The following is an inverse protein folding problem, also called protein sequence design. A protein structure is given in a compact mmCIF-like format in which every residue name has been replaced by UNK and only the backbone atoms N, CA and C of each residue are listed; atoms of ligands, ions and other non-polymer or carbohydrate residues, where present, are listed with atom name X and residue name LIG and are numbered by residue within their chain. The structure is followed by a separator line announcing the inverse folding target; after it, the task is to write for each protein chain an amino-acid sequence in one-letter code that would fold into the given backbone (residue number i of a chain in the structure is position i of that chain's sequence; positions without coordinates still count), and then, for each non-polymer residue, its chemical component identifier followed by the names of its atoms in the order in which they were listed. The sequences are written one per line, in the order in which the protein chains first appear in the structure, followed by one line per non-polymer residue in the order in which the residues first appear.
data_IF_079741488216
#
_entry.id   IF_079741488216
#
_cell.length_a   1.000
_cell.length_b   1.000
_cell.length_c   1.000
_cell.angle_alpha   90.00
_cell.angle_beta   90.00
_cell.angle_gamma   90.00
#
_symmetry.space_group_name_H-M   'P 1'
#
loop_
_entity.id
_entity.type
_entity.pdbx_description
1 polymer ?
#
# COMPACT_ATOMS: atom_id res chain seq x y z
N UNK A 1 -71.43 2.88 -36.30
CA UNK A 1 -71.28 2.40 -37.93
C UNK A 1 -70.24 2.95 -38.26
N UNK A 2 -69.48 2.51 -38.97
CA UNK A 2 -68.26 2.83 -40.60
C UNK A 2 -67.11 3.93 -39.87
N UNK A 3 -66.07 4.08 -39.93
CA UNK A 3 -64.83 3.42 -40.67
C UNK A 3 -64.57 4.58 -42.34
N UNK A 4 -64.29 5.28 -42.71
CA UNK A 4 -62.72 4.81 -42.51
C UNK A 4 -61.52 6.09 -42.56
N UNK A 5 -60.43 6.58 -43.47
CA UNK A 5 -59.38 5.58 -43.53
C UNK A 5 -58.15 6.46 -43.08
N UNK A 6 -57.06 6.01 -43.65
CA UNK A 6 -55.36 6.34 -44.35
C UNK A 6 -54.52 7.34 -43.13
N UNK A 7 -53.18 6.61 -43.28
CA UNK A 7 -51.95 7.31 -42.88
C UNK A 7 -51.24 7.60 -43.96
N UNK A 8 -49.98 7.24 -44.35
CA UNK A 8 -48.75 6.84 -42.75
C UNK A 8 -47.39 7.58 -43.03
N UNK A 9 -46.11 7.11 -42.21
CA UNK A 9 -44.92 6.78 -42.84
C UNK A 9 -44.15 8.30 -41.36
N UNK A 10 -42.94 7.67 -41.08
CA UNK A 10 -41.62 8.50 -40.18
C UNK A 10 -41.68 8.22 -38.82
N UNK A 11 -40.95 7.21 -38.62
CA UNK A 11 -39.67 6.32 -38.43
C UNK A 11 -38.47 7.78 -37.82
N UNK A 12 -38.40 7.56 -36.83
CA UNK A 12 -37.59 7.56 -35.47
C UNK A 12 -36.75 6.36 -35.29
N UNK A 13 -36.03 5.75 -35.09
CA UNK A 13 -35.67 4.71 -34.41
C UNK A 13 -34.35 4.95 -33.22
N UNK A 14 -34.61 4.72 -32.38
CA UNK A 14 -33.89 4.49 -30.96
C UNK A 14 -33.72 3.46 -30.10
N UNK A 15 -32.94 2.52 -30.06
CA UNK A 15 -32.86 1.54 -29.48
C UNK A 15 -31.21 1.49 -29.02
N UNK A 16 -31.02 0.37 -27.86
CA UNK A 16 -30.13 0.33 -26.76
C UNK A 16 -29.70 1.81 -25.80
N UNK A 17 -29.22 1.41 -24.75
CA UNK A 17 -28.95 -0.46 -23.72
C UNK A 17 -28.98 0.65 -22.13
N UNK A 18 -29.86 -0.56 -21.09
CA UNK A 18 -29.69 -0.79 -20.22
C UNK A 18 -29.27 -1.81 -19.81
N UNK A 19 -27.88 -2.62 -19.20
CA UNK A 19 -27.69 -3.78 -18.78
C UNK A 19 -27.68 -3.58 -17.61
N UNK A 20 -29.00 -4.14 -16.98
CA UNK A 20 -29.22 -4.40 -15.63
C UNK A 20 -27.91 -5.85 -15.36
N UNK A 21 -26.34 -5.66 -14.77
CA UNK A 21 -25.69 -6.81 -14.08
C UNK A 21 -26.47 -7.80 -12.98
N UNK A 22 -27.36 -8.36 -13.10
CA UNK A 22 -27.67 -9.63 -12.43
C UNK A 22 -26.80 -10.64 -12.50
N UNK A 23 -25.92 -10.91 -11.86
CA UNK A 23 -24.84 -12.55 -12.01
C UNK A 23 -25.98 -13.11 -10.56
N UNK A 24 -26.74 -14.04 -10.58
CA UNK A 24 -26.91 -15.10 -10.04
C UNK A 24 -26.09 -15.49 -8.80
N UNK A 25 -26.83 -14.62 -7.72
CA UNK A 25 -26.42 -15.88 -6.43
C UNK A 25 -26.50 -17.02 -6.19
N UNK A 26 -25.66 -18.34 -6.62
CA UNK A 26 -25.94 -19.57 -6.57
C UNK A 26 -25.52 -19.67 -4.91
N UNK A 27 -26.73 -20.26 -4.43
CA UNK A 27 -26.23 -20.49 -3.02
C UNK A 27 -25.70 -22.34 -2.92
N UNK A 28 -25.15 -21.97 -2.98
CA UNK A 28 -23.30 -23.49 -2.70
C UNK A 28 -22.68 -23.06 -1.36
N UNK A 29 -23.07 -23.99 -0.10
CA UNK A 29 -22.49 -23.79 0.59
C UNK A 29 -20.56 -24.51 0.34
N UNK A 30 -20.29 -22.60 0.08
CA UNK A 30 -19.12 -22.90 0.20
C UNK A 30 -17.89 -23.85 1.26
N UNK A 31 -17.72 -24.67 1.15
CA UNK A 31 -16.89 -25.78 2.35
C UNK A 31 -15.71 -24.72 2.41
N UNK A 32 -14.86 -24.46 3.66
CA UNK A 32 -13.64 -24.14 3.90
C UNK A 32 -12.33 -24.53 3.26
N UNK A 33 -11.91 -23.95 2.24
CA UNK A 33 -10.62 -24.89 1.64
C UNK A 33 -9.72 -25.24 2.73
N UNK A 34 -9.30 -27.23 2.51
CA UNK A 34 -8.33 -27.23 3.49
C UNK A 34 -7.11 -26.47 3.31
N UNK A 35 -6.14 -26.08 4.92
CA UNK A 35 -5.54 -24.73 4.68
C UNK A 35 -4.34 -24.97 3.49
N UNK A 36 -3.69 -25.86 3.69
CA UNK A 36 -2.97 -26.89 3.10
C UNK A 36 -2.65 -26.35 0.95
N UNK A 37 -4.45 -26.09 0.73
CA UNK A 37 -4.18 -25.76 -0.81
C UNK A 37 -4.20 -24.25 -0.43
N UNK A 38 -3.84 -23.62 0.50
CA UNK A 38 -4.27 -21.58 -0.19
C UNK A 38 -3.42 -21.22 -0.27
N UNK A 39 -1.82 -21.54 0.15
CA UNK A 39 -1.04 -21.05 -0.50
C UNK A 39 -0.86 -21.22 -1.81
N UNK A 40 -0.54 -22.29 -2.42
CA UNK A 40 -0.23 -22.82 -3.52
C UNK A 40 -1.37 -22.33 -4.78
N UNK A 41 -2.75 -22.21 -4.17
CA UNK A 41 -3.94 -21.64 -4.88
C UNK A 41 -3.14 -20.13 -5.05
N UNK A 42 -2.64 -19.49 -4.02
CA UNK A 42 -2.59 -18.16 -3.87
C UNK A 42 -1.19 -17.85 -5.30
N UNK A 43 -0.59 -18.86 -5.37
CA UNK A 43 0.81 -19.03 -6.31
C UNK A 43 0.07 -18.98 -7.55
N UNK A 44 -0.80 -19.89 -7.92
CA UNK A 44 -1.62 -20.13 -9.04
C UNK A 44 -2.00 -18.47 -9.98
N UNK A 45 -3.27 -18.14 -8.77
CA UNK A 45 -3.83 -17.02 -8.81
C UNK A 45 -2.51 -15.62 -9.29
N UNK A 46 -1.64 -15.34 -8.43
CA UNK A 46 -0.43 -14.81 -8.90
C UNK A 46 0.07 -14.62 -10.14
N UNK A 47 -0.30 -16.14 -11.02
CA UNK A 47 0.53 -16.17 -12.29
C UNK A 47 -0.43 -15.64 -13.19
N UNK A 48 -1.62 -15.11 -12.96
CA UNK A 48 -2.80 -13.99 -13.92
C UNK A 48 -3.05 -12.73 -13.31
N UNK A 49 -1.82 -12.16 -12.63
CA UNK A 49 -2.05 -10.83 -11.64
C UNK A 49 -1.22 -9.83 -12.35
N UNK A 50 -1.71 -8.27 -12.75
CA UNK A 50 -1.36 -7.65 -12.95
C UNK A 50 -0.96 -6.27 -12.04
N UNK A 51 0.30 -5.91 -11.52
CA UNK A 51 0.49 -5.08 -10.33
C UNK A 51 1.08 -3.84 -11.66
N UNK A 52 1.07 -2.60 -10.89
CA UNK A 52 1.23 -0.89 -11.50
C UNK A 52 1.94 -0.32 -10.41
N UNK A 53 3.10 0.25 -11.14
CA UNK A 53 3.96 1.21 -10.42
C UNK A 53 4.22 2.23 -11.40
N UNK A 54 3.44 3.61 -10.55
CA UNK A 54 3.68 5.05 -11.45
C UNK A 54 4.87 5.69 -10.74
N UNK A 55 5.97 6.06 -12.06
CA UNK A 55 7.64 6.05 -11.54
C UNK A 55 7.64 6.68 -12.86
N UNK A 56 8.66 7.62 -13.25
CA UNK A 56 9.46 8.26 -13.98
C UNK A 56 10.67 8.08 -14.60
N UNK A 57 11.49 6.75 -13.49
CA UNK A 57 12.79 6.46 -13.73
C UNK A 57 12.33 4.64 -14.24
N UNK A 58 13.41 4.46 -14.66
CA UNK A 58 13.20 2.39 -14.90
C UNK A 58 13.92 1.95 -13.44
N UNK A 59 14.38 2.34 -12.63
CA UNK A 59 15.22 1.44 -11.73
C UNK A 59 13.88 0.88 -10.62
N UNK A 60 13.54 -0.12 -9.84
CA UNK A 60 13.08 -0.58 -8.78
C UNK A 60 13.24 -0.98 -7.47
N UNK A 61 12.41 -1.03 -6.94
CA UNK A 61 12.67 -1.11 -5.19
C UNK A 61 13.81 0.17 -4.73
N UNK A 62 13.73 1.21 -5.63
CA UNK A 62 15.22 2.18 -5.58
C UNK A 62 15.87 2.23 -4.17
N UNK A 63 14.65 3.06 -3.42
CA UNK A 63 15.32 3.81 -2.01
C UNK A 63 15.77 2.49 -1.43
N UNK A 64 15.27 1.37 -1.22
CA UNK A 64 15.72 -0.26 -0.62
C UNK A 64 17.01 -0.79 -1.06
N UNK A 65 17.31 -0.54 -2.51
CA UNK A 65 18.47 -1.21 -2.81
C UNK A 65 19.72 0.39 -2.96
N UNK A 66 19.57 1.46 -2.71
CA UNK A 66 20.54 2.80 -2.57
C UNK A 66 20.29 4.01 -2.30
N UNK A 67 19.35 3.77 -1.41
CA UNK A 67 18.40 4.93 -0.42
C UNK A 67 18.25 5.82 -1.56
N UNK A 68 18.47 7.17 -0.54
CA UNK A 68 17.92 8.24 -1.38
C UNK A 68 19.08 8.36 -2.78
N UNK A 69 19.72 7.77 -2.81
CA UNK A 69 21.25 7.93 -4.24
C UNK A 69 20.29 7.35 -4.74
N UNK A 70 19.23 6.21 -4.47
CA UNK A 70 18.73 5.26 -6.37
C UNK A 70 17.46 6.30 -6.30
N UNK A 71 17.21 7.42 -6.10
CA UNK A 71 15.99 8.23 -6.01
C UNK A 71 16.31 9.29 -6.82
N UNK A 72 17.32 9.83 -6.47
CA UNK A 72 18.11 11.52 -6.91
C UNK A 72 19.47 11.60 -6.90
N UNK A 73 20.14 10.52 -7.18
CA UNK A 73 21.81 10.28 -6.91
C UNK A 73 22.23 10.20 -8.19
N UNK A 74 21.47 10.14 -9.39
CA UNK A 74 21.48 10.42 -10.79
C UNK A 74 22.08 8.65 -11.11
N UNK A 75 21.86 7.95 -10.04
CA UNK A 75 22.58 6.31 -10.06
C UNK A 75 22.44 5.49 -11.69
N UNK A 76 22.76 5.25 -12.27
CA UNK A 76 22.54 4.03 -13.90
C UNK A 76 21.36 2.86 -13.24
N UNK A 77 20.33 3.00 -14.54
CA UNK A 77 19.78 1.87 -14.47
C UNK A 77 21.06 0.33 -14.00
N UNK A 78 20.72 -0.65 -13.32
CA UNK A 78 22.04 -1.99 -12.72
C UNK A 78 21.58 -3.11 -13.33
N UNK A 79 21.86 -4.25 -12.87
CA UNK A 79 21.71 -5.10 -13.60
C UNK A 79 20.34 -5.74 -12.83
N UNK A 80 20.19 -5.34 -11.50
CA UNK A 80 19.05 -5.85 -10.76
C UNK A 80 17.81 -4.87 -11.06
N UNK A 81 18.00 -4.41 -11.80
CA UNK A 81 16.94 -3.27 -12.74
C UNK A 81 16.40 -3.90 -13.47
N UNK A 82 17.64 -4.31 -14.44
CA UNK A 82 17.20 -5.10 -15.73
C UNK A 82 16.77 -6.25 -15.50
N UNK A 83 16.96 -7.12 -14.70
CA UNK A 83 16.24 -8.16 -13.96
C UNK A 83 15.08 -8.47 -13.78
N UNK A 84 14.87 -8.02 -13.11
CA UNK A 84 13.49 -7.42 -12.03
C UNK A 84 12.39 -7.83 -12.40
N UNK A 85 11.93 -7.13 -13.79
CA UNK A 85 10.66 -7.73 -14.04
C UNK A 85 10.55 -9.33 -14.52
N UNK A 86 12.01 -9.85 -15.60
CA UNK A 86 11.32 -11.08 -15.86
C UNK A 86 11.48 -11.96 -14.34
N UNK A 87 12.50 -11.73 -13.39
CA UNK A 87 12.70 -12.56 -12.14
C UNK A 87 11.36 -12.21 -11.62
N UNK A 88 10.31 -11.37 -11.54
CA UNK A 88 9.39 -11.30 -11.09
C UNK A 88 8.15 -12.04 -11.82
N UNK A 89 8.23 -12.72 -12.65
CA UNK A 89 7.54 -12.95 -13.80
C UNK A 89 7.89 -14.46 -13.66
N UNK A 90 8.99 -14.92 -13.91
CA UNK A 90 9.70 -15.91 -13.44
C UNK A 90 9.45 -16.84 -12.16
N UNK A 91 9.19 -15.71 -10.77
CA UNK A 91 9.40 -16.73 -9.51
C UNK A 91 7.81 -16.43 -9.01
N UNK A 92 6.99 -15.54 -9.51
CA UNK A 92 5.52 -15.50 -8.93
C UNK A 92 4.46 -15.38 -10.32
N UNK A 93 5.05 -15.21 -11.61
CA UNK A 93 4.16 -14.59 -12.89
C UNK A 93 3.45 -13.77 -12.72
N UNK A 94 3.90 -12.27 -12.02
CA UNK A 94 2.95 -11.35 -11.95
C UNK A 94 3.66 -10.71 -13.34
N UNK A 95 2.57 -9.91 -13.53
CA UNK A 95 3.23 -8.69 -14.71
C UNK A 95 3.06 -7.26 -14.55
N UNK A 96 4.59 -6.89 -14.24
CA UNK A 96 4.75 -5.59 -14.05
C UNK A 96 4.48 -4.25 -14.84
N UNK A 97 3.44 -3.62 -14.83
CA UNK A 97 3.03 -2.41 -15.71
C UNK A 97 3.37 -0.82 -15.16
N UNK A 98 4.80 -0.53 -15.84
CA UNK A 98 5.16 0.55 -15.05
C UNK A 98 4.48 1.79 -16.41
N UNK A 99 3.55 2.75 -15.19
CA UNK A 99 2.91 3.88 -15.61
C UNK A 99 3.97 5.02 -15.67
N UNK A 100 4.04 5.79 -16.67
CA UNK A 100 4.86 7.32 -16.69
C UNK A 100 3.27 8.50 -16.03
N UNK A 101 4.26 9.68 -15.41
CA UNK A 101 3.25 10.48 -14.72
C UNK A 101 2.84 11.23 -15.77
N UNK A 102 2.93 11.35 -17.01
CA UNK A 102 2.05 11.96 -18.14
C UNK A 102 0.77 11.20 -18.08
N UNK A 103 0.44 9.82 -17.91
CA UNK A 103 -0.46 8.85 -18.25
C UNK A 103 -1.45 9.18 -16.83
N UNK A 104 -0.47 9.21 -16.05
CA UNK A 104 -1.23 9.68 -14.75
C UNK A 104 -2.02 10.86 -14.26
N UNK A 105 -1.85 11.67 -14.69
CA UNK A 105 -1.93 13.22 -15.36
C UNK A 105 -3.19 13.18 -16.24
N UNK A 106 -2.94 12.27 -17.01
CA UNK A 106 -4.24 12.14 -17.96
C UNK A 106 -5.34 11.46 -17.54
N UNK A 107 -5.49 10.62 -16.43
CA UNK A 107 -6.73 9.85 -16.32
C UNK A 107 -7.04 11.04 -14.79
N UNK A 108 -5.88 11.50 -14.07
CA UNK A 108 -6.59 12.73 -12.78
C UNK A 108 -7.45 13.55 -13.84
N UNK A 109 -7.12 14.41 -14.84
CA UNK A 109 -7.87 15.31 -15.42
C UNK A 109 -8.92 14.74 -16.09
N UNK A 110 -9.29 13.71 -15.98
CA UNK A 110 -10.81 13.01 -16.15
C UNK A 110 -11.80 13.21 -15.20
N UNK A 111 -11.23 13.06 -14.21
CA UNK A 111 -11.76 12.77 -12.89
C UNK A 111 -12.60 14.46 -12.46
N UNK A 112 -14.45 13.79 -12.50
CA UNK A 112 -15.18 15.33 -12.20
C UNK A 112 -14.99 15.79 -10.93
N UNK A 113 -14.91 17.03 -10.79
CA UNK A 113 -15.01 17.80 -9.82
C UNK A 113 -16.45 17.27 -8.36
N UNK A 114 -17.48 17.19 -9.04
CA UNK A 114 -18.41 16.32 -8.09
C UNK A 114 -18.17 14.69 -7.46
N UNK A 115 -17.43 13.70 -8.67
CA UNK A 115 -16.87 12.77 -7.81
C UNK A 115 -15.38 12.94 -7.08
N UNK A 116 -14.34 13.81 -7.48
CA UNK A 116 -13.75 14.16 -6.35
C UNK A 116 -13.74 14.89 -5.00
N UNK A 117 -15.06 15.53 -5.12
CA UNK A 117 -15.96 16.50 -3.88
C UNK A 117 -16.84 15.48 -3.04
N UNK A 118 -17.53 14.34 -3.70
CA UNK A 118 -18.13 13.19 -3.10
C UNK A 118 -17.39 12.65 -2.19
N UNK A 119 -16.63 12.47 -2.76
CA UNK A 119 -15.23 11.33 -2.40
C UNK A 119 -14.52 12.02 -0.87
N UNK A 120 -14.15 13.24 -1.16
CA UNK A 120 -13.89 14.04 -0.17
C UNK A 120 -14.57 13.91 1.25
N UNK A 121 -16.41 14.46 0.21
CA UNK A 121 -17.16 14.53 1.59
C UNK A 121 -17.46 13.23 2.26
N UNK A 122 -16.95 12.11 1.73
CA UNK A 122 -17.08 10.61 2.38
C UNK A 122 -16.22 10.54 3.25
N UNK A 123 -15.06 10.90 2.70
CA UNK A 123 -13.92 11.15 3.59
C UNK A 123 -13.68 11.75 5.21
N UNK A 124 -14.33 13.19 5.43
CA UNK A 124 -14.23 13.86 5.84
C UNK A 124 -15.27 13.15 6.88
N UNK A 125 -16.88 12.57 6.45
CA UNK A 125 -17.51 12.16 7.04
C UNK A 125 -17.62 10.91 8.33
N UNK A 126 -16.50 10.14 7.30
CA UNK A 126 -16.22 8.55 7.59
C UNK A 126 -14.73 9.06 9.44
N UNK A 127 -14.21 10.19 8.72
CA UNK A 127 -12.75 10.67 10.00
C UNK A 127 -13.55 11.18 11.29
N UNK A 128 -12.94 10.57 12.10
CA UNK A 128 -13.00 11.25 13.82
C UNK A 128 -12.77 12.36 13.99
N UNK A 129 -11.40 13.29 13.21
CA UNK A 129 -11.36 14.62 13.31
C UNK A 129 -10.65 15.25 11.50
N UNK A 130 -11.30 15.83 11.30
CA UNK A 130 -10.01 16.77 10.28
C UNK A 130 -9.61 17.86 10.71
N UNK A 131 -8.06 18.09 11.06
CA UNK A 131 -7.37 19.02 11.56
C UNK A 131 -6.41 19.66 10.30
N UNK A 132 -5.80 21.11 10.69
CA UNK A 132 -4.49 21.31 9.96
C UNK A 132 -4.89 21.61 8.51
N UNK A 133 -6.24 21.13 8.04
CA UNK A 133 -6.35 21.03 6.30
C UNK A 133 -7.40 21.45 5.78
N UNK A 134 -7.57 22.11 4.93
CA UNK A 134 -8.88 22.53 4.29
C UNK A 134 -9.64 21.17 3.45
N UNK A 135 -10.93 21.64 2.75
CA UNK A 135 -11.85 20.78 2.09
C UNK A 135 -10.97 20.80 0.91
N UNK A 136 -10.57 21.38 0.05
CA UNK A 136 -10.13 21.49 -1.05
C UNK A 136 -8.73 21.06 -1.05
N UNK A 137 -7.74 20.73 -0.14
CA UNK A 137 -6.73 19.59 -0.07
C UNK A 137 -7.16 18.30 0.28
N UNK A 138 -8.17 18.11 0.15
CA UNK A 138 -8.76 16.27 0.61
C UNK A 138 -9.38 15.98 -1.10
N UNK A 139 -9.66 17.38 -1.52
CA UNK A 139 -10.48 16.98 -2.54
C UNK A 139 -9.14 16.85 -4.24
N UNK A 140 -7.44 16.89 -3.52
CA UNK A 140 -6.87 16.87 -4.77
C UNK A 140 -6.21 15.23 -4.31
N UNK A 141 -6.55 14.79 -3.78
CA UNK A 141 -6.01 12.84 -3.24
C UNK A 141 -7.41 12.47 -3.75
N UNK A 142 -8.38 12.99 -3.99
CA UNK A 142 -9.18 12.38 -4.30
C UNK A 142 -9.46 12.04 -5.99
N UNK A 143 -8.94 12.90 -6.72
CA UNK A 143 -8.69 12.69 -7.57
C UNK A 143 -7.46 11.71 -7.97
N UNK A 144 -6.42 11.70 -7.14
CA UNK A 144 -5.19 10.37 -7.26
C UNK A 144 -5.73 9.02 -7.17
N UNK A 145 -7.04 8.86 -6.23
CA UNK A 145 -7.55 7.69 -6.14
C UNK A 145 -8.25 7.25 -7.64
N UNK A 146 -9.46 8.35 -7.77
CA UNK A 146 -9.89 8.16 -8.95
C UNK A 146 -9.03 7.46 -10.25
N UNK A 147 -7.63 8.56 -10.64
CA UNK A 147 -6.83 8.32 -11.12
C UNK A 147 -6.33 6.39 -10.91
N UNK A 148 -5.97 6.30 -10.11
CA UNK A 148 -5.40 5.20 -9.37
C UNK A 148 -6.54 3.85 -10.01
N UNK A 149 -8.21 4.09 -9.57
CA UNK A 149 -9.15 3.17 -10.39
C UNK A 149 -9.22 2.90 -12.05
N UNK A 150 -9.10 3.97 -12.42
CA UNK A 150 -8.51 4.23 -13.80
C UNK A 150 -7.85 3.07 -13.90
N UNK A 151 -6.69 3.50 -13.81
CA UNK A 151 -5.69 2.92 -14.48
C UNK A 151 -5.82 1.11 -13.81
N UNK A 152 -6.20 1.15 -12.85
CA UNK A 152 -6.07 -0.47 -12.32
C UNK A 152 -7.29 -1.00 -13.23
N UNK A 153 -8.20 -0.48 -13.87
CA UNK A 153 -9.36 -1.03 -14.92
C UNK A 153 -8.93 -1.13 -16.15
N UNK A 154 -8.10 0.02 -16.73
CA UNK A 154 -7.26 -0.30 -17.99
C UNK A 154 -6.47 -0.88 -18.00
N UNK A 155 -5.70 -1.15 -17.15
CA UNK A 155 -4.46 -2.75 -17.01
C UNK A 155 -5.30 -3.95 -16.38
N UNK A 156 -6.29 -3.88 -16.21
CA UNK A 156 -6.68 -5.31 -14.98
C UNK A 156 -5.54 -5.36 -13.98
N UNK A 157 -5.44 -5.06 -13.83
CA UNK A 157 -4.55 -4.90 -12.30
C UNK A 157 -5.02 -4.96 -11.01
N UNK A 158 -4.40 -5.75 -10.22
CA UNK A 158 -5.09 -5.94 -8.56
C UNK A 158 -4.73 -5.24 -7.96
N UNK A 159 -3.01 -4.76 -8.02
CA UNK A 159 -2.35 -3.51 -7.08
C UNK A 159 -1.76 -2.60 -7.98
N UNK A 160 -1.36 -1.62 -7.10
CA UNK A 160 -0.62 -0.54 -7.29
C UNK A 160 0.11 0.50 -6.41
N UNK A 161 1.53 1.02 -6.90
CA UNK A 161 2.12 1.84 -6.09
C UNK A 161 2.29 2.89 -6.93
N UNK A 162 2.89 4.07 -6.29
CA UNK A 162 3.31 5.23 -6.72
C UNK A 162 4.25 6.03 -6.12
N UNK A 163 5.41 6.51 -7.02
CA UNK A 163 6.31 7.13 -6.58
C UNK A 163 5.95 8.86 -6.14
N UNK A 164 5.96 9.13 -4.85
CA UNK A 164 5.72 10.54 -4.41
C UNK A 164 7.06 10.99 -4.29
N UNK A 165 8.31 10.39 -4.22
CA UNK A 165 9.67 11.25 -3.51
C UNK A 165 10.31 11.91 -5.22
N UNK A 166 9.62 11.29 -6.05
CA UNK A 166 9.95 12.15 -7.31
C UNK A 166 8.75 12.83 -7.68
N UNK A 167 7.20 12.25 -7.74
CA UNK A 167 6.26 12.54 -8.33
C UNK A 167 5.90 13.91 -7.90
N UNK A 168 5.87 13.71 -6.24
CA UNK A 168 5.30 14.84 -5.33
C UNK A 168 6.14 15.55 -4.93
N UNK A 169 7.01 15.64 -4.54
CA UNK A 169 8.71 16.29 -3.90
C UNK A 169 9.43 17.61 -4.39
N UNK A 170 9.85 16.64 -5.87
CA UNK A 170 10.75 16.63 -6.84
C UNK A 170 10.69 15.93 -7.93
N UNK A 171 10.40 16.12 -9.27
CA UNK A 171 10.06 17.70 -9.75
C UNK A 171 8.43 18.28 -9.70
N UNK A 172 8.01 17.69 -8.34
CA UNK A 172 6.23 17.95 -7.95
C UNK A 172 5.24 18.25 -9.15
N UNK A 173 4.88 16.96 -10.06
CA UNK A 173 3.86 17.05 -10.86
C UNK A 173 2.98 16.66 -10.71
N UNK A 174 2.89 16.41 -8.84
CA UNK A 174 1.50 15.68 -8.86
C UNK A 174 1.29 16.58 -7.53
N UNK A 175 0.55 17.58 -7.43
CA UNK A 175 -0.12 18.22 -5.98
C UNK A 175 -0.97 16.89 -5.20
N UNK A 176 -0.64 15.89 -4.86
CA UNK A 176 -1.17 14.94 -3.99
C UNK A 176 -0.41 14.01 -3.54
N UNK A 177 -0.87 13.90 -2.50
CA UNK A 177 -0.27 12.43 -2.07
C UNK A 177 -0.84 11.07 -1.71
N UNK A 178 -0.52 9.95 -1.50
CA UNK A 178 -1.09 8.52 -1.48
C UNK A 178 -2.23 8.78 -0.24
N UNK A 179 -2.10 8.99 0.96
CA UNK A 179 -2.96 8.56 2.36
C UNK A 179 -3.90 8.16 2.08
N UNK A 180 -4.60 8.59 1.85
CA UNK A 180 -6.37 8.64 1.46
C UNK A 180 -6.71 7.95 0.36
N UNK A 181 -5.58 7.90 -0.58
CA UNK A 181 -6.02 6.61 -1.75
C UNK A 181 -5.81 5.03 -1.54
N UNK A 182 -4.66 5.09 -0.36
CA UNK A 182 -4.28 3.95 0.23
C UNK A 182 -5.27 3.49 1.47
N UNK A 183 -5.86 4.35 2.04
CA UNK A 183 -7.30 4.52 2.87
C UNK A 183 -8.40 3.68 2.09
N UNK A 184 -8.45 4.64 0.98
CA UNK A 184 -9.55 4.08 0.24
C UNK A 184 -9.33 2.70 -0.66
N UNK A 185 -8.71 2.14 -1.43
CA UNK A 185 -8.59 0.89 -1.88
C UNK A 185 -7.97 -0.45 -1.04
N UNK A 186 -7.87 0.35 0.29
CA UNK A 186 -8.27 -0.45 0.88
C UNK A 186 -9.13 -0.73 1.50
N UNK A 187 -10.61 -0.49 1.65
CA UNK A 187 -11.64 0.03 1.69
C UNK A 187 -12.49 -1.45 0.58
N UNK A 188 -11.90 -1.83 -0.35
CA UNK A 188 -11.71 -2.64 -1.47
C UNK A 188 -11.01 -3.75 -1.42
N UNK A 189 -9.79 -4.39 -0.62
CA UNK A 189 -8.86 -4.91 -0.45
C UNK A 189 -8.00 -5.05 -1.66
N UNK A 190 -8.09 -3.99 -1.86
CA UNK A 190 -6.76 -3.07 -3.58
C UNK A 190 -5.70 -2.95 -2.26
N UNK A 191 -4.44 -3.41 -2.43
CA UNK A 191 -2.72 -3.30 -2.00
C UNK A 191 -2.76 -1.99 -2.69
N UNK A 192 -2.30 -1.57 -2.14
CA UNK A 192 -1.37 -0.02 -2.30
C UNK A 192 -0.35 0.58 -1.03
N UNK A 193 0.79 0.93 -1.88
CA UNK A 193 2.03 1.72 -1.11
C UNK A 193 2.22 2.74 -1.97
N UNK A 194 3.67 3.70 -0.98
CA UNK A 194 3.73 4.67 -1.94
C UNK A 194 5.54 4.22 -2.16
N UNK A 195 5.84 5.30 -2.57
CA UNK A 195 7.24 5.77 -3.17
C UNK A 195 8.34 4.48 -4.36
N UNK A 196 7.22 3.64 -5.05
CA UNK A 196 7.43 2.43 -5.90
C UNK A 196 8.16 1.36 -5.59
N UNK A 197 7.67 1.17 -3.81
CA UNK A 197 8.35 -0.19 -3.40
C UNK A 197 7.50 -1.17 -3.81
N UNK A 198 7.97 -2.08 -5.26
CA UNK A 198 7.78 -3.44 -6.00
C UNK A 198 7.51 -3.93 -4.92
N UNK A 199 8.20 -4.60 -4.13
CA UNK A 199 8.82 -5.88 -3.16
C UNK A 199 7.42 -5.47 -2.01
N UNK A 200 7.46 -4.26 -1.75
CA UNK A 200 6.35 -4.08 -0.72
C UNK A 200 5.01 -4.26 -0.73
N UNK A 201 4.85 -3.92 -2.49
CA UNK A 201 3.47 -3.66 -3.11
C UNK A 201 3.26 -5.32 -3.34
N UNK A 202 4.09 -6.13 -3.77
CA UNK A 202 4.39 -7.75 -3.70
C UNK A 202 3.96 -8.40 -2.61
N UNK A 203 4.35 -8.16 -1.89
CA UNK A 203 4.50 -8.73 0.04
C UNK A 203 3.02 -8.13 0.15
N UNK A 204 2.36 -7.59 0.36
CA UNK A 204 1.05 -6.63 0.80
C UNK A 204 0.06 -7.53 -0.31
N UNK A 205 0.34 -8.23 -1.57
CA UNK A 205 -0.22 -8.73 -2.43
C UNK A 205 -0.69 -10.06 -1.86
N UNK A 206 0.72 -10.79 -1.90
CA UNK A 206 1.17 -12.31 -0.98
C UNK A 206 0.00 -11.80 -0.09
N UNK A 207 0.09 -11.57 1.08
CA UNK A 207 -0.06 -11.62 2.56
C UNK A 207 -1.63 -11.32 2.74
N UNK A 208 -2.12 -10.28 1.53
CA UNK A 208 -3.49 -10.11 1.42
C UNK A 208 -4.61 -11.79 0.51
N UNK A 209 -3.71 -11.74 -0.48
CA UNK A 209 -4.22 -13.11 -0.95
C UNK A 209 -4.12 -14.63 0.34
N UNK A 210 -3.46 -14.47 1.17
CA UNK A 210 -2.95 -15.39 1.86
C UNK A 210 -4.42 -14.99 3.28
N UNK A 211 -4.85 -13.73 3.38
CA UNK A 211 -5.27 -13.51 4.49
C UNK A 211 -6.87 -13.12 4.07
N UNK A 212 -7.30 -13.30 3.61
CA UNK A 212 -8.85 -12.94 2.35
C UNK A 212 -9.13 -11.76 2.56
N UNK A 213 -8.29 -10.59 2.12
CA UNK A 213 -7.89 -9.39 1.99
C UNK A 213 -7.53 -8.30 3.29
N UNK A 214 -7.22 -9.16 4.25
CA UNK A 214 -6.71 -8.00 5.06
C UNK A 214 -5.13 -6.80 4.24
N UNK A 215 -5.14 -6.02 4.86
CA UNK A 215 -4.01 -5.40 4.25
C UNK A 215 -3.34 -4.99 4.76
N UNK A 216 -1.99 -5.23 4.94
CA UNK A 216 -0.85 -4.88 5.60
C UNK A 216 0.03 -3.74 4.95
N UNK A 217 0.46 -3.78 6.68
CA UNK A 217 0.90 -1.79 6.60
C UNK A 217 2.38 -1.50 6.11
N UNK A 218 2.89 -1.27 4.78
CA UNK A 218 4.01 -0.88 4.61
C UNK A 218 4.71 0.21 5.29
N UNK A 219 5.66 0.60 5.52
CA UNK A 219 6.25 0.95 6.43
C UNK A 219 8.24 1.36 6.33
N UNK A 220 9.06 2.55 6.55
CA UNK A 220 9.95 2.25 6.81
C UNK A 220 9.99 1.85 8.03
N UNK A 221 10.79 0.79 8.58
CA UNK A 221 11.42 0.50 9.86
C UNK A 221 12.13 1.89 10.68
N UNK A 222 11.73 3.09 11.33
CA UNK A 222 12.08 4.00 12.07
C UNK A 222 12.76 3.36 13.02
N UNK A 223 14.48 3.92 13.15
CA UNK A 223 14.56 3.26 14.47
C UNK A 223 13.97 3.97 15.95
N UNK A 224 13.97 2.88 16.81
CA UNK A 224 13.29 3.54 17.92
C UNK A 224 14.11 4.13 18.51
N UNK A 225 15.08 4.51 18.99
CA UNK A 225 15.79 5.84 19.44
C UNK A 225 15.49 6.93 18.91
N UNK A 226 14.85 7.24 17.84
CA UNK A 226 14.28 8.54 16.82
C UNK A 226 12.90 9.12 18.14
N UNK A 227 12.44 8.41 19.18
CA UNK A 227 11.64 8.98 20.01
C UNK A 227 12.64 9.05 21.66
N UNK A 228 11.62 10.07 21.76
CA UNK A 228 12.14 9.54 23.14
C UNK A 228 10.95 9.29 24.29
N UNK A 229 11.53 8.01 25.07
CA UNK A 229 10.89 7.03 25.73
C UNK A 229 9.96 8.06 26.90
N UNK A 230 8.66 7.56 27.52
CA UNK A 230 8.25 8.21 28.73
C UNK A 230 8.68 7.47 29.80
N UNK A 231 8.92 6.55 29.74
CA UNK A 231 9.21 5.60 30.89
C UNK A 231 10.55 4.18 30.58
N UNK A 232 11.04 3.41 31.00
CA UNK A 232 10.95 2.41 30.82
C UNK A 232 10.16 1.26 30.17
N UNK A 233 10.83 1.16 28.92
CA UNK A 233 9.93 0.48 27.96
C UNK A 233 10.52 -1.30 27.39
N UNK A 234 10.10 -2.09 26.59
CA UNK A 234 10.87 -3.48 25.92
C UNK A 234 11.85 -2.77 24.87
N UNK A 235 12.95 -3.30 24.98
CA UNK A 235 14.19 -3.32 24.17
C UNK A 235 14.25 -3.79 23.38
N UNK A 236 13.35 -5.09 22.94
CA UNK A 236 13.57 -5.93 21.28
C UNK A 236 12.31 -5.05 20.54
N UNK A 237 12.02 -4.33 20.56
CA UNK A 237 11.00 -3.27 19.81
C UNK A 237 11.87 -2.56 18.54
N UNK A 238 10.79 -2.36 17.30
CA UNK A 238 10.93 -1.40 16.15
C UNK A 238 10.03 -0.62 15.96
N UNK A 239 10.10 0.73 15.36
CA UNK A 239 8.91 1.50 15.09
C UNK A 239 8.79 1.23 13.49
N UNK A 240 7.44 0.97 12.82
CA UNK A 240 7.30 1.02 11.47
C UNK A 240 6.23 2.42 11.36
N UNK A 241 6.89 2.87 10.26
CA UNK A 241 6.12 3.92 9.70
C UNK A 241 5.96 4.71 8.47
N UNK A 242 4.79 5.22 8.28
CA UNK A 242 4.89 6.22 6.70
C UNK A 242 3.75 6.80 7.02
N UNK A 243 3.59 7.51 5.40
CA UNK A 243 3.08 8.74 4.97
C UNK A 243 1.23 8.24 5.44
N UNK A 244 1.01 6.97 4.89
CA UNK A 244 -0.45 6.53 4.64
C UNK A 244 -0.57 5.14 5.69
N UNK A 245 -1.49 4.71 5.50
CA UNK A 245 -1.97 3.65 6.11
C UNK A 245 -3.31 2.88 5.68
N UNK A 246 -3.54 1.43 5.67
CA UNK A 246 -4.72 0.87 5.45
C UNK A 246 -5.66 1.22 6.27
N UNK A 247 -6.41 1.09 6.09
CA UNK A 247 -7.82 1.02 7.29
C UNK A 247 -8.50 -0.36 7.76
N UNK A 248 -8.07 -1.36 7.19
CA UNK A 248 -8.65 -2.94 6.88
C UNK A 248 -7.70 -3.88 6.92
N UNK A 249 -6.72 -3.61 8.10
CA UNK A 249 -5.71 -4.82 8.63
C UNK A 249 -6.11 -5.91 9.53
N UNK A 250 -7.66 -5.84 10.09
CA UNK A 250 -8.19 -7.02 10.31
C UNK A 250 -9.02 -7.78 9.88
N UNK A 251 -10.08 -8.35 9.94
CA UNK A 251 -10.98 -9.67 9.09
C UNK A 251 -12.18 -8.33 9.64
N UNK A 252 -12.87 -8.07 8.62
CA UNK A 252 -14.20 -7.79 8.80
C UNK A 252 -14.25 -6.25 9.78
N UNK A 253 -12.81 -5.70 10.12
CA UNK A 253 -13.28 -4.49 10.92
C UNK A 253 -12.54 -3.32 9.86
N UNK A 254 -13.21 -2.09 10.09
CA UNK A 254 -12.49 -0.70 9.78
C UNK A 254 -11.84 -0.26 11.21
N UNK A 255 -10.22 0.15 11.21
CA UNK A 255 -9.73 1.22 12.44
C UNK A 255 -10.13 2.44 12.04
N UNK A 256 -10.84 2.85 13.18
CA UNK A 256 -10.16 4.43 12.93
C UNK A 256 -9.36 5.25 12.51
N UNK A 257 -9.80 6.39 12.21
CA UNK A 257 -8.97 6.95 11.54
C UNK A 257 -9.67 8.90 11.70
N UNK A 258 -8.24 9.45 11.23
CA UNK A 258 -8.19 11.12 11.17
C UNK A 258 -7.94 11.60 10.08
N UNK A 259 -8.12 12.84 9.79
CA UNK A 259 -7.53 13.52 8.49
C UNK A 259 -6.66 14.65 9.08
N UNK A 260 -5.13 14.71 8.48
CA UNK A 260 -4.47 15.87 8.96
C UNK A 260 -3.31 16.43 7.72
N UNK A 261 -2.40 17.44 8.30
CA UNK A 261 -1.25 17.48 7.73
C UNK A 261 -0.02 16.48 7.44
N UNK A 262 0.34 16.04 6.33
CA UNK A 262 1.10 15.25 6.17
C UNK A 262 2.62 16.12 6.72
N UNK A 263 4.05 14.81 7.63
CA UNK A 263 5.50 15.55 7.67
C UNK A 263 5.83 16.38 7.40
N UNK A 264 5.26 17.05 5.38
CA UNK A 264 6.42 17.66 5.10
C UNK A 264 5.37 19.05 5.25
N UNK A 265 4.58 19.37 5.79
CA UNK A 265 3.21 20.30 5.58
C UNK A 265 4.13 21.45 5.69
N UNK A 266 5.22 21.46 6.62
CA UNK A 266 6.07 23.05 6.52
C UNK A 266 7.37 22.86 5.54
N UNK A 267 6.75 21.94 3.89
CA UNK A 267 7.85 22.57 3.06
C UNK A 267 7.10 23.25 1.35
N UNK A 268 7.35 24.08 1.41
CA UNK A 268 6.99 24.60 0.18
C UNK A 268 6.71 23.99 -1.21
N UNK A 269 6.74 22.87 -0.86
CA UNK A 269 6.14 22.05 -2.83
C UNK A 269 5.18 22.32 -2.73
N UNK A 270 3.77 22.19 -2.08
CA UNK A 270 2.60 22.39 -2.57
C UNK A 270 2.38 23.81 -3.11
N UNK A 271 2.85 24.89 -2.72
CA UNK A 271 2.36 26.28 -2.39
C UNK A 271 2.02 26.65 -1.36
N UNK A 272 1.77 27.93 -1.23
CA UNK A 272 1.98 28.22 0.30
C UNK A 272 0.25 28.57 0.70
N UNK A 273 -0.63 28.56 -0.28
CA UNK A 273 -2.17 28.08 -0.13
C UNK A 273 -2.42 26.51 0.70
N UNK A 274 -1.77 25.65 -0.16
CA UNK A 274 -2.09 24.04 -0.11
C UNK A 274 -1.34 23.13 0.46
N UNK A 275 -2.07 22.65 1.75
CA UNK A 275 -1.52 21.65 2.66
C UNK A 275 -1.32 20.49 1.97
N UNK A 276 -0.36 19.66 2.27
CA UNK A 276 -0.14 18.15 2.10
C UNK A 276 -1.03 17.60 2.85
N UNK A 277 -2.05 16.50 2.61
CA UNK A 277 -2.56 15.80 3.28
C UNK A 277 -1.89 14.63 4.04
N UNK A 278 -1.84 14.48 5.10
CA UNK A 278 -1.36 12.85 5.59
C UNK A 278 -2.89 12.45 6.18
N UNK A 279 -3.14 11.00 6.81
CA UNK A 279 -4.08 10.25 8.07
C UNK A 279 -2.97 10.02 8.85
N UNK A 280 -3.79 10.54 10.29
CA UNK A 280 -3.46 9.13 11.19
C UNK A 280 -4.25 7.73 11.61
N UNK A 281 -4.01 6.39 11.97
CA UNK A 281 -5.23 5.93 11.72
C UNK A 281 -5.06 5.16 13.53
N UNK A 282 -5.92 4.71 14.43
CA UNK A 282 -5.82 4.05 15.70
C UNK A 282 -5.65 2.54 15.58
N UNK A 283 -4.21 2.33 15.54
CA UNK A 283 -3.91 0.78 15.45
C UNK A 283 -4.47 0.08 17.07
N UNK A 284 -5.04 -0.79 16.56
CA UNK A 284 -5.29 -1.85 17.78
C UNK A 284 -3.92 -2.34 18.66
N UNK A 285 -3.71 -2.34 19.64
CA UNK A 285 -2.27 -2.93 20.29
C UNK A 285 -2.53 -4.24 20.85
N UNK A 286 -1.85 -5.00 21.33
CA UNK A 286 -1.85 -5.90 21.79
C UNK A 286 -1.95 -7.43 21.12
N UNK A 287 -2.60 -6.96 19.93
CA UNK A 287 -2.83 -8.34 18.78
C UNK A 287 -1.35 -8.61 18.44
N UNK A 288 -1.56 -10.08 18.26
CA UNK A 288 -0.21 -10.38 17.42
C UNK A 288 -0.12 -10.31 16.04
N UNK A 289 1.41 -9.89 15.52
CA UNK A 289 1.88 -9.45 14.17
C UNK A 289 2.62 -10.36 13.60
N UNK A 290 2.79 -10.35 12.10
CA UNK A 290 4.29 -10.54 11.46
C UNK A 290 4.44 -9.60 10.64
N UNK A 291 5.81 -9.23 11.10
CA UNK A 291 6.99 -8.48 10.11
C UNK A 291 7.26 -9.16 9.05
N UNK A 292 7.30 -8.89 7.44
CA UNK A 292 7.33 -9.43 6.60
C UNK A 292 7.77 -8.95 5.17
N UNK A 293 8.78 -9.52 4.53
CA UNK A 293 9.25 -8.78 2.62
C UNK A 293 9.31 -9.88 2.59
N UNK A 294 9.61 -10.21 1.12
CA UNK A 294 10.03 -10.83 0.04
C UNK A 294 10.36 -9.85 -0.95
N UNK A 295 12.28 -10.77 -1.07
CA UNK A 295 12.43 -9.53 -1.72
C UNK A 295 12.18 -10.36 -3.12
N UNK A 296 11.93 -10.14 -3.95
CA UNK A 296 12.26 -10.45 -5.32
C UNK A 296 12.91 -10.99 -6.22
N UNK A 297 13.99 -9.77 -6.13
CA UNK A 297 14.83 -9.59 -6.99
C UNK A 297 16.30 -11.27 -6.51
N UNK A 298 16.54 -11.33 -5.54
CA UNK A 298 17.08 -12.43 -4.49
C UNK A 298 16.39 -13.40 -4.34
N UNK A 299 14.73 -13.45 -4.46
CA UNK A 299 14.35 -14.97 -4.13
C UNK A 299 14.11 -15.48 -2.29
N UNK A 300 13.75 -14.17 -1.56
CA UNK A 300 14.53 -14.22 -0.10
C UNK A 300 13.14 -14.34 0.53
N UNK A 301 12.61 -14.75 1.67
CA UNK A 301 11.47 -14.57 2.64
C UNK A 301 12.24 -13.68 3.86
N UNK A 302 12.03 -12.72 4.46
CA UNK A 302 12.19 -12.03 5.65
C UNK A 302 10.95 -12.64 6.67
N UNK A 303 10.83 -12.80 7.71
CA UNK A 303 9.38 -12.91 8.64
C UNK A 303 9.85 -13.26 9.99
N UNK A 304 9.07 -12.13 10.85
CA UNK A 304 9.54 -12.36 12.24
C UNK A 304 7.92 -12.56 12.83
N UNK A 305 7.59 -13.20 13.96
CA UNK A 305 6.41 -12.89 14.79
C UNK A 305 6.57 -11.72 15.52
N UNK A 306 5.57 -11.11 16.07
CA UNK A 306 5.83 -10.02 16.82
C UNK A 306 4.48 -9.81 17.61
N UNK A 307 4.30 -8.31 18.65
CA UNK A 307 3.06 -8.21 19.38
C UNK A 307 2.81 -6.61 19.04
N UNK A 308 1.71 -5.93 18.57
CA UNK A 308 1.55 -4.38 18.19
C UNK A 308 1.87 -4.03 20.01
N UNK A 309 1.77 -2.86 19.97
CA UNK A 309 1.98 -1.96 21.34
C UNK A 309 1.25 -0.63 21.00
N UNK A 310 1.03 -0.37 21.50
CA UNK A 310 0.40 1.39 22.02
C UNK A 310 1.71 2.63 21.77
N UNK A 311 2.39 2.85 20.99
CA UNK A 311 3.47 3.60 21.23
C UNK A 311 3.04 4.99 21.42
N UNK A 312 1.57 5.47 21.61
CA UNK A 312 1.41 6.91 22.56
C UNK A 312 1.32 6.58 23.95
N UNK A 313 1.68 5.25 24.36
CA UNK A 313 1.77 5.34 25.89
C UNK A 313 3.44 4.84 26.33
N UNK A 314 4.26 4.87 25.20
CA UNK A 314 6.17 4.60 25.02
C UNK A 314 6.58 5.47 24.72
N UNK A 315 6.02 6.35 23.79
CA UNK A 315 7.00 7.72 23.57
C UNK A 315 6.27 9.16 23.52
N UNK A 316 7.09 9.94 24.05
CA UNK A 316 6.55 11.58 23.97
C UNK A 316 6.42 11.97 22.70
N UNK A 317 4.99 12.71 22.76
CA UNK A 317 4.33 13.34 21.18
C UNK A 317 4.03 12.64 19.81
N UNK A 318 4.37 11.12 20.18
CA UNK A 318 4.55 9.89 19.39
C UNK A 318 3.52 10.32 17.72
N UNK A 319 2.07 10.82 18.53
CA UNK A 319 1.24 10.90 17.39
C UNK A 319 1.52 12.45 16.28
N UNK A 320 2.34 13.22 16.57
CA UNK A 320 3.04 14.21 15.80
C UNK A 320 4.51 13.97 15.41
N UNK A 321 5.49 13.50 15.89
CA UNK A 321 6.56 13.31 15.18
C UNK A 321 6.56 12.30 14.20
N UNK A 322 7.80 12.64 13.32
CA UNK A 322 8.09 11.98 12.15
C UNK A 322 6.36 11.25 11.47
N UNK A 323 6.61 10.28 10.97
CA UNK A 323 5.63 9.60 9.88
C UNK A 323 4.56 10.10 10.69
N UNK A 324 2.98 10.62 9.97
CA UNK A 324 1.73 10.51 10.90
C UNK A 324 1.27 9.13 11.00
N UNK A 325 1.28 8.45 10.29
CA UNK A 325 0.94 6.58 10.64
C UNK A 325 2.60 6.17 11.22
N UNK A 326 2.78 5.46 12.31
CA UNK A 326 3.28 4.55 12.87
C UNK A 326 2.70 3.59 14.03
N UNK A 327 3.58 2.31 13.83
CA UNK A 327 3.07 1.32 14.56
C UNK A 327 3.99 0.62 15.32
N UNK A 328 3.83 0.61 16.74
CA UNK A 328 5.39 -0.15 17.36
C UNK A 328 5.14 -1.63 17.70
N UNK A 329 6.18 -2.19 17.19
CA UNK A 329 6.08 -3.96 17.38
C UNK A 329 7.01 -4.37 18.08
N UNK A 330 6.64 -5.53 19.13
CA UNK A 330 7.79 -6.10 20.09
C UNK A 330 8.40 -7.38 19.09
N UNK A 331 9.18 -7.81 18.96
CA UNK A 331 9.73 -8.94 18.09
C UNK A 331 10.41 -9.78 19.16
N UNK A 332 8.86 -11.32 19.00
CA UNK A 332 9.34 -12.02 19.44
C UNK A 332 10.81 -13.12 20.04
N UNK A 333 11.71 -13.03 19.28
CA UNK A 333 12.88 -13.45 18.75
C UNK A 333 13.99 -12.25 18.19
N UNK A 334 14.14 -11.82 19.22
CA UNK A 334 15.18 -10.73 18.89
C UNK A 334 16.59 -11.01 18.40
N UNK A 335 17.38 -12.51 18.83
CA UNK A 335 18.22 -12.91 18.53
C UNK A 335 18.34 -13.05 17.47
N UNK A 336 17.38 -13.47 16.18
CA UNK A 336 17.01 -13.60 15.34
C UNK A 336 16.37 -12.69 13.98
N UNK A 337 16.14 -11.48 14.47
CA UNK A 337 15.48 -10.67 13.77
C UNK A 337 16.96 -9.27 13.31
N UNK A 338 17.48 -9.39 12.43
CA UNK A 338 18.17 -8.77 11.65
C UNK A 338 18.03 -7.20 11.66
N UNK A 339 16.38 -6.78 12.02
CA UNK A 339 16.04 -5.46 12.29
C UNK A 339 16.04 -5.03 13.58
N UNK A 340 16.98 -6.04 14.69
CA UNK A 340 17.01 -5.76 15.86
C UNK A 340 18.98 -5.68 16.30
N UNK A 341 19.55 -5.56 17.32
CA UNK A 341 19.11 -4.13 17.85
C UNK A 341 18.73 -2.64 16.90
N UNK A 342 17.90 -1.96 16.68
CA UNK A 342 17.50 -0.85 16.06
C UNK A 342 18.03 0.52 16.51
N UNK A 343 19.12 -0.02 17.06
CA UNK A 343 20.40 1.37 17.97
C UNK A 343 20.68 1.71 16.62
N UNK A 344 21.73 3.38 16.74
CA UNK A 344 22.59 3.51 15.56
C UNK A 344 24.51 3.40 16.40
N UNK A 345 24.66 2.58 17.03
CA UNK A 345 26.22 2.39 17.67
C UNK A 345 26.35 0.83 16.92
N UNK A 346 25.07 0.06 17.23
CA UNK A 346 24.90 -1.36 16.59
C UNK A 346 24.27 -2.11 16.06
N UNK A 347 24.31 -3.49 15.39
CA UNK A 347 23.30 -4.32 15.18
C UNK A 347 23.15 -4.74 13.54
N UNK A 348 22.96 -5.59 12.79
CA UNK A 348 23.03 -5.52 11.49
C UNK A 348 22.00 -5.15 10.28
N UNK A 349 21.44 -4.37 11.52
CA UNK A 349 20.26 -3.62 10.78
C UNK A 349 20.37 -2.27 9.95
N UNK A 350 21.81 -2.34 9.62
CA UNK A 350 22.23 -1.12 8.77
C UNK A 350 22.58 -1.60 7.08
N UNK A 351 22.76 -3.13 6.97
CA UNK A 351 23.33 -3.45 5.64
C UNK A 351 21.96 -3.76 5.03
N UNK A 352 21.03 -2.84 4.81
CA UNK A 352 19.54 -2.41 4.23
C UNK A 352 19.82 -2.54 2.37
N UNK A 353 20.65 -1.70 2.28
CA UNK A 353 20.73 -1.39 0.66
C UNK A 353 21.76 -2.67 0.18
N UNK A 354 21.00 -2.80 -1.21
CA UNK A 354 21.11 -3.70 -1.59
C UNK A 354 21.00 -5.39 -1.03
N UNK A 355 20.28 -5.20 -0.24
CA UNK A 355 19.90 -6.08 0.46
C UNK A 355 18.10 -6.05 1.04
N UNK A 356 17.63 -6.54 2.25
CA UNK A 356 16.19 -6.09 2.42
C UNK A 356 15.58 -4.98 2.48
N UNK A 357 16.15 -3.76 2.23
CA UNK A 357 16.29 -2.23 2.18
C UNK A 357 15.65 -2.14 3.59
N UNK A 358 15.10 -0.43 4.19
CA UNK A 358 14.30 -0.27 4.90
C UNK A 358 12.95 -0.17 5.08
N UNK A 359 12.45 -0.81 3.91
CA UNK A 359 10.62 -0.76 4.27
C UNK A 359 10.49 -2.83 4.48
N UNK A 360 9.59 -2.14 5.40
CA UNK A 360 8.94 -3.87 5.70
C UNK A 360 7.51 -3.68 5.55
N UNK A 361 6.75 -4.67 5.76
CA UNK A 361 5.27 -4.89 5.50
C UNK A 361 4.95 -5.60 7.12
N UNK A 362 4.14 -4.93 8.02
CA UNK A 362 3.06 -5.77 8.87
C UNK A 362 2.25 -5.57 8.61
N UNK A 363 1.50 -7.13 9.03
CA UNK A 363 -0.02 -7.91 8.78
C UNK A 363 -0.43 -8.20 10.32
N UNK A 364 -1.49 -8.04 10.80
CA UNK A 364 -2.33 -8.46 11.91
C UNK A 364 -2.09 -9.85 12.14
N UNK A 365 -2.30 -10.77 13.18
CA UNK A 365 -2.38 -12.26 13.48
C UNK A 365 -0.64 -12.54 12.57
N UNK A 366 -0.21 -14.08 13.47
CA UNK A 366 0.85 -14.84 12.85
C UNK A 366 0.38 -15.33 11.60
N UNK A 367 1.74 -15.04 10.77
CA UNK A 367 1.35 -15.91 9.44
C UNK A 367 2.35 -16.28 8.97
N UNK A 368 3.47 -16.78 9.25
CA UNK A 368 4.56 -17.00 9.20
C UNK A 368 4.76 -18.81 8.93
N UNK A 369 3.96 -19.18 9.14
CA UNK A 369 3.48 -20.74 8.64
C UNK A 369 3.04 -20.74 7.21
N UNK A 370 1.69 -19.93 6.87
CA UNK A 370 1.64 -19.91 5.53
C UNK A 370 2.07 -19.06 4.37
N UNK A 371 3.56 -18.23 5.27
CA UNK A 371 3.96 -17.24 4.11
C UNK A 371 5.16 -17.97 4.04
N UNK A 372 5.63 -19.27 4.80
CA UNK A 372 6.72 -19.98 4.58
C UNK A 372 6.28 -21.07 3.75
N UNK A 373 5.02 -21.25 3.84
CA UNK A 373 4.55 -22.43 2.39
C UNK A 373 4.30 -21.83 1.46
N UNK A 374 3.95 -20.50 1.61
CA UNK A 374 3.97 -20.09 -0.23
C UNK A 374 5.16 -19.92 -0.08
N UNK A 375 6.49 -19.47 0.30
CA UNK A 375 7.96 -19.35 0.05
C UNK A 375 8.55 -20.83 -0.66
N UNK A 376 8.67 -21.60 -0.25
CA UNK A 376 8.18 -23.09 -0.48
C UNK A 376 8.10 -23.43 -1.62
N UNK A 377 6.49 -23.21 -1.83
CA UNK A 377 5.70 -23.60 -3.23
C UNK A 377 6.53 -22.68 -4.12
N UNK A 378 7.15 -21.02 -4.26
CA UNK A 378 7.42 -19.86 -4.73
C UNK A 378 8.98 -20.49 -5.35
N UNK A 379 9.70 -20.88 -4.76
CA UNK A 379 10.60 -21.39 -4.69
C UNK A 379 11.80 -20.12 -4.20
N UNK A 380 11.20 -19.08 -2.64
CA UNK A 380 12.44 -18.44 -2.06
C UNK A 380 13.07 -19.10 -1.08
N UNK A 381 13.94 -18.93 -1.04
CA UNK A 381 14.95 -18.88 0.09
C UNK A 381 13.89 -18.15 1.97
N UNK A 382 13.49 -19.15 2.60
CA UNK A 382 13.77 -18.51 3.93
C UNK A 382 15.08 -18.09 4.62
N UNK A 383 14.79 -16.66 5.13
CA UNK A 383 15.62 -16.54 6.13
C UNK A 383 15.50 -16.34 7.54
N UNK A 384 16.01 -17.54 8.16
CA UNK A 384 15.57 -18.03 9.57
C UNK A 384 16.63 -17.30 10.44
N UNK A 385 17.72 -16.66 10.39
CA UNK A 385 18.57 -16.24 11.73
C UNK A 385 19.50 -15.24 10.58
N UNK A 386 20.13 -14.29 11.37
CA UNK A 386 20.74 -13.60 11.14
C UNK A 386 21.99 -13.66 10.09
#
# INVERSE_FOLDING_TARGET
MMCSQRGPIALVVHVLVLVLWQMLAVCGSAAEPAAADQPRAVLERLKQTRIISIQDHDKFNAIDQEGMAGVWGDSPVNEYDRNYRAQLKQSLGIELIVVRSDELLAEMARVTDADAERLADLWIREATEVKHVKRSDIIRPARLYYAFKQLLQKYNAAAITYDSATLTLRPQKVKAWTPLAILELSKENIPCCCQSHVDCLVTQTIGSLLTDGRQGFVGDVLNDWAFAPIAERPQNVIVIGHCGAPITPLPNRRIPYLIRDHIHSDKEWFGADDVPTGITVSWPSDEPATVVKFDVGRQRLSCFTARVLDGDTLYEDFANCICRNKMVVQIDHPDKCYLLPSDPNEGDFREWWGSWGCHQVVFYGDLTGPLREFAAAAGFEVVTDK
#
